data_IF_648670302192
#
_entry.id   IF_648670302192
#
_cell.length_a   1.000
_cell.length_b   1.000
_cell.length_c   1.000
_cell.angle_alpha   90.00
_cell.angle_beta   90.00
_cell.angle_gamma   90.00
#
_symmetry.space_group_name_H-M   'P 1'
#
loop_
_entity.id
_entity.type
_entity.pdbx_description
1 polymer ?
#
# COMPACT_ATOMS: atom_id res chain seq x y z
N UNK A 1 22.70 34.95 -15.93
CA UNK A 1 22.54 34.20 -14.25
C UNK A 1 23.85 33.10 -14.97
N UNK A 2 24.59 33.20 -14.11
CA UNK A 2 25.60 32.84 -13.96
C UNK A 2 25.92 30.95 -13.93
N UNK A 3 26.89 29.95 -14.82
CA UNK A 3 26.86 28.69 -14.10
C UNK A 3 27.35 28.40 -13.04
N UNK A 4 28.21 29.57 -11.97
CA UNK A 4 28.69 29.49 -10.94
C UNK A 4 27.73 29.81 -9.89
N UNK A 5 26.65 30.55 -9.90
CA UNK A 5 25.30 30.62 -9.03
C UNK A 5 24.73 29.60 -9.10
N UNK A 6 24.25 28.68 -10.40
CA UNK A 6 23.34 28.01 -10.23
C UNK A 6 24.20 26.80 -9.45
N UNK A 7 25.74 26.61 -9.27
CA UNK A 7 25.96 25.16 -8.65
C UNK A 7 26.15 25.64 -7.37
N UNK A 8 26.19 26.51 -6.36
CA UNK A 8 26.31 26.95 -5.15
C UNK A 8 24.76 26.75 -4.58
N UNK A 9 23.66 27.25 -5.44
CA UNK A 9 21.90 27.30 -5.12
C UNK A 9 21.84 25.58 -4.56
N UNK A 10 22.27 24.89 -5.71
CA UNK A 10 22.37 23.39 -6.04
C UNK A 10 22.73 23.08 -4.30
N UNK A 11 24.12 23.59 -4.71
CA UNK A 11 24.71 22.94 -3.13
C UNK A 11 24.17 22.98 -1.54
N UNK A 12 23.27 24.10 -1.56
CA UNK A 12 22.97 24.48 -0.65
C UNK A 12 21.61 23.50 -0.38
N UNK A 13 20.74 23.65 -2.07
CA UNK A 13 19.31 22.89 -1.27
C UNK A 13 19.70 21.20 -1.12
N UNK A 14 21.18 21.06 -1.58
CA UNK A 14 21.29 19.71 -1.34
C UNK A 14 21.75 19.26 0.24
N UNK A 15 22.44 20.15 0.74
CA UNK A 15 22.36 19.97 2.22
C UNK A 15 21.28 20.76 3.55
N UNK A 16 20.02 21.08 2.30
CA UNK A 16 19.05 21.35 3.09
C UNK A 16 18.32 19.91 2.74
N UNK A 17 18.24 19.56 2.11
CA UNK A 17 17.33 18.13 1.92
C UNK A 17 18.30 16.83 2.79
N UNK A 18 19.60 17.36 2.63
CA UNK A 18 20.25 16.27 4.29
C UNK A 18 19.76 16.79 4.92
N UNK A 19 19.91 17.79 5.91
CA UNK A 19 19.47 18.03 6.87
C UNK A 19 18.05 17.13 7.61
N UNK A 20 17.09 17.80 6.13
CA UNK A 20 15.33 17.41 6.39
C UNK A 20 15.32 15.44 6.92
N UNK A 21 15.98 14.99 5.84
CA UNK A 21 16.60 13.38 5.63
C UNK A 21 17.36 13.27 7.13
N UNK A 22 17.85 13.45 7.77
CA UNK A 22 18.76 13.43 8.69
C UNK A 22 17.45 13.53 10.08
N UNK A 23 16.56 15.07 10.30
CA UNK A 23 15.52 14.67 11.28
C UNK A 23 14.80 13.72 10.84
N UNK A 24 13.72 13.45 9.75
CA UNK A 24 13.33 12.42 9.49
C UNK A 24 13.52 10.98 9.92
N UNK A 25 14.70 10.42 9.70
CA UNK A 25 15.43 8.81 10.30
C UNK A 25 15.73 9.40 11.66
N UNK A 26 16.05 10.41 12.74
CA UNK A 26 15.96 10.31 13.73
C UNK A 26 14.78 9.93 14.72
N UNK A 27 13.73 10.60 13.87
CA UNK A 27 12.15 10.43 14.17
C UNK A 27 11.03 9.76 13.81
N UNK A 28 12.00 8.76 13.02
CA UNK A 28 11.19 7.76 12.26
C UNK A 28 10.79 6.26 13.26
N UNK A 29 9.31 5.82 14.03
CA UNK A 29 9.61 4.86 14.80
C UNK A 29 9.61 3.54 14.01
N UNK A 30 9.48 3.74 12.18
CA UNK A 30 10.35 2.24 11.98
C UNK A 30 11.22 2.61 10.81
N UNK A 31 12.11 2.81 11.51
CA UNK A 31 13.68 2.92 10.26
C UNK A 31 13.89 1.73 9.10
N UNK A 32 13.75 0.12 9.51
CA UNK A 32 13.70 -0.66 8.97
C UNK A 32 12.89 -0.79 7.63
N UNK A 33 11.69 -0.33 7.96
CA UNK A 33 10.42 -0.40 7.12
C UNK A 33 10.90 0.89 6.37
N UNK A 34 11.12 1.84 6.52
CA UNK A 34 11.69 2.86 5.56
C UNK A 34 12.95 2.71 4.72
N UNK A 35 14.11 2.23 5.42
CA UNK A 35 15.40 1.39 4.72
C UNK A 35 14.28 0.68 3.59
N UNK A 36 13.88 -0.06 3.85
CA UNK A 36 13.88 -1.47 2.88
C UNK A 36 12.89 -0.49 1.55
N UNK A 37 11.83 0.49 1.80
CA UNK A 37 11.00 1.46 0.72
C UNK A 37 11.58 2.03 0.47
N UNK A 38 12.92 2.65 0.89
CA UNK A 38 13.98 3.27 -0.03
C UNK A 38 14.65 2.63 -1.20
N UNK A 39 14.68 1.43 -0.55
CA UNK A 39 15.95 0.35 -1.40
C UNK A 39 14.91 -0.08 -2.25
N UNK A 40 13.55 -0.41 -2.61
CA UNK A 40 12.65 -0.98 -3.27
C UNK A 40 12.47 0.29 -4.54
N UNK A 41 12.13 1.55 -3.91
CA UNK A 41 11.82 2.74 -5.02
C UNK A 41 13.27 2.96 -5.85
N UNK A 42 14.39 2.87 -5.24
CA UNK A 42 15.59 2.94 -5.89
C UNK A 42 16.00 1.74 -6.58
N UNK A 43 15.60 0.68 -6.60
CA UNK A 43 15.98 -0.19 -7.56
C UNK A 43 15.11 -0.08 -8.51
N UNK A 44 14.04 0.13 -8.30
CA UNK A 44 12.47 -0.40 -8.98
C UNK A 44 11.58 0.80 -9.26
N UNK A 45 11.91 2.28 -9.56
CA UNK A 45 10.78 3.12 -9.87
C UNK A 45 11.13 3.45 -10.96
N UNK A 46 11.63 2.74 -11.72
CA UNK A 46 11.71 3.01 -12.98
C UNK A 46 11.20 1.53 -14.03
N UNK A 47 11.05 1.04 -13.37
CA UNK A 47 10.11 -0.69 -13.87
C UNK A 47 8.43 0.24 -13.83
N UNK A 48 8.06 -0.32 -15.22
CA UNK A 48 6.62 -0.47 -15.89
C UNK A 48 5.54 -0.93 -15.04
N UNK A 49 5.78 -1.93 -14.47
CA UNK A 49 5.17 -3.19 -13.93
C UNK A 49 5.42 -4.00 -13.14
N UNK A 50 5.04 -5.02 -12.64
CA UNK A 50 5.63 -5.73 -11.81
C UNK A 50 6.05 -6.89 -12.40
N UNK A 51 5.86 -7.45 -13.68
CA UNK A 51 6.38 -8.69 -14.58
C UNK A 51 7.70 -8.05 -14.76
N UNK A 52 8.06 -7.42 -14.68
CA UNK A 52 9.60 -6.82 -15.06
C UNK A 52 10.22 -7.28 -14.17
N UNK A 53 9.62 -7.60 -12.80
CA UNK A 53 9.87 -8.85 -11.84
C UNK A 53 9.87 -10.15 -11.70
N UNK A 54 9.19 -10.67 -12.67
CA UNK A 54 8.80 -11.81 -12.45
C UNK A 54 7.43 -12.20 -11.86
N UNK A 55 6.57 -11.45 -11.37
CA UNK A 55 5.94 -11.01 -11.06
C UNK A 55 4.38 -11.02 -11.44
N UNK A 56 3.77 -12.30 -11.88
CA UNK A 56 1.99 -12.04 -12.33
C UNK A 56 1.27 -11.59 -11.65
N UNK A 57 0.00 -11.01 -11.81
CA UNK A 57 -0.88 -10.49 -11.25
C UNK A 57 -2.09 -10.28 -11.82
N UNK A 58 -3.41 -10.71 -10.73
CA UNK A 58 -4.85 -10.90 -11.54
C UNK A 58 -6.07 -10.25 -10.30
N UNK A 59 -7.00 -9.91 -10.99
CA UNK A 59 -8.08 -9.33 -10.03
C UNK A 59 -8.40 -10.35 -9.35
N UNK A 60 -8.77 -10.38 -7.66
CA UNK A 60 -8.58 -11.02 -6.77
C UNK A 60 -7.38 -11.31 -6.00
N UNK A 61 -6.32 -11.24 -6.68
CA UNK A 61 -5.04 -11.18 -5.48
C UNK A 61 -4.62 -10.83 -4.95
N UNK A 62 -4.43 -11.33 -3.42
CA UNK A 62 -3.81 -10.77 -2.45
C UNK A 62 -2.65 -10.70 -2.48
N UNK A 63 -1.53 -9.30 -2.82
CA UNK A 63 -0.68 -9.12 -3.06
C UNK A 63 0.52 -8.28 -1.58
N UNK A 64 1.65 -8.87 -1.58
CA UNK A 64 2.44 -8.23 -1.06
C UNK A 64 2.73 -6.83 -1.67
N UNK A 65 2.62 -5.91 -1.13
CA UNK A 65 3.00 -4.45 -1.73
C UNK A 65 3.83 -3.67 -0.69
N UNK A 66 4.88 -2.59 -1.42
CA UNK A 66 5.21 -1.66 -1.14
C UNK A 66 4.49 0.09 -1.59
N UNK A 67 3.91 0.60 0.16
CA UNK A 67 3.22 1.83 0.03
C UNK A 67 3.58 2.84 -0.44
N UNK A 68 5.14 2.75 0.00
CA UNK A 68 6.00 3.89 0.54
C UNK A 68 5.93 4.62 1.74
N UNK A 69 6.61 5.63 1.97
CA UNK A 69 6.77 6.37 3.01
C UNK A 69 5.14 7.15 3.41
N UNK A 70 4.39 6.97 3.50
CA UNK A 70 2.87 7.67 4.09
C UNK A 70 2.94 8.57 5.10
N UNK A 71 1.23 9.21 4.55
CA UNK A 71 0.93 10.02 6.37
C UNK A 71 0.06 9.51 6.94
N UNK A 72 -0.11 9.19 8.04
CA UNK A 72 -0.77 9.09 9.84
C UNK A 72 -1.80 7.90 9.08
N UNK A 73 -2.71 8.89 8.03
CA UNK A 73 -3.72 8.09 8.09
C UNK A 73 -4.01 7.30 6.37
N UNK A 74 -2.49 6.79 5.67
CA UNK A 74 -2.14 5.63 4.96
C UNK A 74 -1.84 5.26 5.26
N UNK A 75 -2.19 3.64 4.62
CA UNK A 75 -0.95 2.62 4.77
C UNK A 75 0.31 2.91 4.12
N UNK A 76 1.77 2.71 4.66
CA UNK A 76 2.65 3.45 4.32
C UNK A 76 3.56 1.86 4.20
N UNK A 77 4.77 1.52 4.02
CA UNK A 77 5.43 0.47 3.95
C UNK A 77 5.08 -0.38 3.18
N UNK A 78 5.83 -1.82 3.67
CA UNK A 78 5.44 -3.13 3.14
C UNK A 78 4.17 -3.51 3.93
N UNK A 79 2.97 -3.88 2.92
CA UNK A 79 1.43 -4.09 3.73
C UNK A 79 1.00 -5.00 3.05
N UNK A 80 0.16 -6.21 3.04
CA UNK A 80 -0.80 -6.67 1.94
C UNK A 80 -1.90 -5.82 1.40
N UNK A 81 -2.45 -6.05 0.07
CA UNK A 81 -3.35 -5.42 -0.46
C UNK A 81 -4.04 -6.12 -1.44
N UNK A 82 -5.39 -6.12 -1.55
CA UNK A 82 -6.40 -6.94 -2.29
C UNK A 82 -6.70 -6.10 -3.88
N UNK A 83 -6.18 -6.55 -5.03
CA UNK A 83 -6.39 -6.74 -6.49
C UNK A 83 -7.87 -6.27 -6.81
N UNK A 84 -8.08 -5.08 -7.02
CA UNK A 84 -9.86 -4.89 -7.13
C UNK A 84 -9.88 -4.88 -8.66
N UNK A 85 -8.96 -3.59 -9.25
CA UNK A 85 -8.54 -4.00 -10.93
C UNK A 85 -7.52 -3.59 -11.32
N UNK A 86 -7.32 -3.94 -12.83
CA UNK A 86 -6.42 -3.10 -13.33
C UNK A 86 -5.93 -2.70 -14.50
N UNK A 87 -5.62 -1.53 -14.82
CA UNK A 87 -5.49 -0.64 -15.99
C UNK A 87 -4.03 -0.25 -16.23
N UNK A 88 -3.52 -0.48 -17.58
CA UNK A 88 -2.32 0.00 -18.01
C UNK A 88 -1.40 -0.04 -17.04
N UNK A 89 -0.68 -0.82 -16.57
CA UNK A 89 0.10 -1.37 -15.43
C UNK A 89 0.35 -0.32 -14.27
N UNK A 90 -1.29 -0.12 -13.95
CA UNK A 90 -1.76 0.00 -12.31
C UNK A 90 -2.66 -1.21 -11.71
N UNK A 91 -2.75 -1.02 -10.68
CA UNK A 91 -4.14 -1.96 -9.67
C UNK A 91 -4.65 -0.80 -8.95
N UNK A 92 -5.66 -1.10 -8.89
CA UNK A 92 -7.12 -0.21 -8.33
C UNK A 92 -6.61 -1.38 -7.01
N UNK A 93 -6.11 -1.16 -5.64
CA UNK A 93 -5.98 -1.88 -4.32
C UNK A 93 -6.88 -1.56 -3.09
N UNK A 94 -7.06 -2.69 -2.34
CA UNK A 94 -7.54 -2.04 -1.06
C UNK A 94 -6.19 -2.90 -0.25
N UNK A 95 -5.50 -1.66 0.77
CA UNK A 95 -4.41 -2.32 1.42
C UNK A 95 -5.78 -2.94 2.67
N UNK A 96 -4.42 -3.64 3.13
CA UNK A 96 -4.82 -4.65 4.68
C UNK A 96 -3.98 -4.83 5.36
N UNK A 97 -4.28 -4.71 6.58
CA UNK A 97 -3.29 -4.73 8.11
C UNK A 97 -4.12 -6.40 8.30
N UNK A 98 -2.78 -7.27 9.47
CA UNK A 98 -3.70 -8.46 10.04
C UNK A 98 -3.82 -7.44 11.62
N UNK A 99 -3.82 -6.20 11.74
CA UNK A 99 -3.65 -5.48 13.04
C UNK A 99 -5.13 -6.15 13.68
N UNK A 100 -5.27 -6.71 15.49
CA UNK A 100 -6.28 -7.53 15.96
C UNK A 100 -7.27 -6.14 16.25
N UNK A 101 -6.29 -5.09 16.55
CA UNK A 101 -7.57 -4.34 17.14
C UNK A 101 -8.10 -3.63 16.02
N UNK A 102 -8.07 -3.23 14.95
CA UNK A 102 -8.36 -2.39 13.91
C UNK A 102 -9.80 -3.77 13.06
N UNK A 103 -9.08 -4.82 13.51
CA UNK A 103 -10.08 -6.17 13.18
C UNK A 103 -11.20 -6.16 13.50
N UNK A 104 -11.15 -5.83 15.32
CA UNK A 104 -12.14 -5.67 16.60
C UNK A 104 -13.13 -4.77 16.03
N UNK A 105 -12.16 -3.43 15.67
CA UNK A 105 -13.14 -2.40 15.41
C UNK A 105 -14.29 -1.88 14.12
N UNK A 106 -13.68 -3.03 13.32
CA UNK A 106 -14.58 -3.41 12.12
C UNK A 106 -15.98 -3.04 12.11
N UNK A 107 -16.70 -3.00 11.26
CA UNK A 107 -18.15 -2.90 10.92
C UNK A 107 -18.39 -4.37 10.61
N UNK A 108 -19.01 -4.98 11.39
CA UNK A 108 -20.02 -6.35 10.77
C UNK A 108 -21.32 -6.45 11.25
N UNK A 109 -22.25 -7.64 11.05
CA UNK A 109 -23.29 -8.04 11.95
C UNK A 109 -23.52 -8.22 13.75
N UNK A 110 -22.12 -8.56 13.77
CA UNK A 110 -21.53 -8.63 15.30
C UNK A 110 -21.26 -7.49 16.02
N UNK A 111 -20.83 -6.19 15.45
CA UNK A 111 -20.33 -5.09 15.77
C UNK A 111 -20.58 -3.84 14.94
N UNK A 112 -22.43 -4.07 14.98
CA UNK A 112 -23.16 -2.56 14.35
C UNK A 112 -22.82 -1.67 14.15
N UNK A 113 -21.95 -1.38 15.22
CA UNK A 113 -21.40 0.21 15.63
C UNK A 113 -20.01 0.42 15.31
N UNK A 114 -19.16 -0.64 14.43
CA UNK A 114 -17.66 -0.75 14.15
C UNK A 114 -17.35 0.24 13.01
N UNK A 115 -16.51 0.26 12.80
CA UNK A 115 -16.06 1.59 12.03
C UNK A 115 -16.13 0.84 10.49
N UNK A 116 -16.91 1.52 9.98
CA UNK A 116 -17.26 1.30 8.51
C UNK A 116 -16.41 1.11 7.25
N UNK A 117 -15.47 2.00 7.29
CA UNK A 117 -14.34 1.91 6.43
C UNK A 117 -13.27 0.54 6.66
N UNK A 118 -13.37 0.02 7.95
CA UNK A 118 -12.72 -1.24 7.87
C UNK A 118 -13.73 -2.10 7.65
N UNK A 119 -13.05 -3.25 7.08
CA UNK A 119 -13.91 -4.71 6.83
C UNK A 119 -13.09 -5.65 6.83
N UNK A 120 -13.50 -6.87 7.74
CA UNK A 120 -13.12 -8.59 8.26
C UNK A 120 -12.84 -8.83 6.90
N UNK A 121 -11.46 -9.86 7.01
CA UNK A 121 -11.14 -10.90 6.37
C UNK A 121 -10.67 -12.33 6.75
N UNK A 122 -11.37 -13.01 6.74
CA UNK A 122 -10.91 -14.02 7.51
C UNK A 122 -9.41 -14.72 6.52
N UNK A 123 -8.75 -15.98 6.63
CA UNK A 123 -7.57 -15.95 6.17
C UNK A 123 -7.59 -16.55 4.93
N UNK A 124 -7.09 -15.96 3.79
CA UNK A 124 -6.98 -16.51 2.43
C UNK A 124 -5.81 -16.88 2.05
N UNK A 125 -5.41 -18.12 1.40
CA UNK A 125 -4.20 -18.71 0.78
C UNK A 125 -3.29 -18.83 2.15
N UNK A 126 -1.97 -17.90 1.56
CA UNK A 126 -0.57 -18.22 1.92
C UNK A 126 -1.06 -17.25 3.57
N UNK A 127 -1.80 -17.07 3.98
CA UNK A 127 -2.09 -15.11 5.04
C UNK A 127 -1.45 -15.99 6.47
N UNK A 128 -1.47 -16.26 7.14
CA UNK A 128 -0.58 -16.63 8.41
C UNK A 128 -1.70 -16.32 9.25
N UNK A 129 -2.77 -14.91 9.30
CA UNK A 129 -3.87 -14.42 10.21
C UNK A 129 -4.86 -13.91 9.66
N UNK A 130 -6.17 -13.68 10.35
CA UNK A 130 -6.63 -12.71 9.43
C UNK A 130 -6.31 -11.45 9.43
N UNK A 131 -7.98 -10.73 8.86
CA UNK A 131 -6.78 -8.74 8.41
C UNK A 131 -8.12 -8.39 8.13
N UNK A 132 -7.83 -7.29 8.34
CA UNK A 132 -8.63 -5.98 7.93
C UNK A 132 -8.23 -5.38 6.81
N UNK A 133 -9.37 -5.02 6.09
CA UNK A 133 -9.15 -4.44 4.82
C UNK A 133 -9.09 -2.76 5.04
N UNK A 134 -8.66 -1.64 4.79
CA UNK A 134 -8.74 -0.55 4.74
C UNK A 134 -10.06 0.25 3.38
N UNK A 135 -10.92 -0.11 3.38
CA UNK A 135 -11.81 0.10 2.18
C UNK A 135 -11.35 2.08 1.77
N UNK A 136 -11.42 3.21 3.19
CA UNK A 136 -10.94 4.26 2.76
C UNK A 136 -9.52 4.27 1.89
N UNK A 137 -9.01 3.61 1.97
CA UNK A 137 -7.35 3.91 1.74
C UNK A 137 -7.31 3.24 0.58
N UNK A 138 -8.38 2.85 -0.10
CA UNK A 138 -8.21 1.95 -1.66
C UNK A 138 -7.87 2.92 -2.61
N UNK A 139 -6.83 2.89 -3.75
CA UNK A 139 -6.04 3.29 -4.32
C UNK A 139 -5.37 2.96 -5.68
N UNK A 140 -5.58 3.67 -6.29
CA UNK A 140 -4.27 3.04 -7.65
C UNK A 140 -2.84 3.47 -7.14
N UNK A 141 -1.92 2.06 -7.30
CA UNK A 141 -0.81 2.12 -7.62
C UNK A 141 -0.18 1.73 -8.44
N UNK A 142 1.41 1.71 -8.94
CA UNK A 142 2.09 1.69 -9.97
C UNK A 142 2.05 -0.02 -9.42
N UNK A 143 1.92 -1.07 -10.17
CA UNK A 143 2.07 -2.83 -10.49
C UNK A 143 4.54 -2.82 -10.15
N UNK A 144 4.68 -1.93 -10.28
CA UNK A 144 6.01 -2.37 -9.96
C UNK A 144 6.06 -1.87 -8.53
N UNK A 145 5.25 -1.54 -7.79
CA UNK A 145 4.97 -1.41 -6.39
C UNK A 145 4.79 -3.25 -5.81
N UNK A 146 3.78 -4.00 -6.35
CA UNK A 146 3.66 -5.90 -6.17
C UNK A 146 5.20 -6.30 -5.85
N UNK A 147 5.32 -6.91 -4.82
CA UNK A 147 6.45 -7.79 -4.64
C UNK A 147 6.12 -9.30 -4.93
N UNK A 148 4.92 -9.64 -4.55
CA UNK A 148 4.69 -10.98 -4.75
C UNK A 148 3.36 -11.40 -4.76
N UNK A 149 2.76 -12.42 -4.36
CA UNK A 149 1.39 -13.06 -4.56
C UNK A 149 1.08 -13.94 -3.63
N UNK A 150 0.36 -13.75 -2.56
CA UNK A 150 0.22 -14.85 -1.51
C UNK A 150 -0.92 -15.14 -1.17
N UNK A 151 -2.39 -14.77 -2.11
CA UNK A 151 -3.49 -15.62 -1.93
C UNK A 151 -4.55 -14.72 -3.04
N UNK A 152 -5.18 -15.44 -3.33
CA UNK A 152 -6.23 -15.63 -4.54
C UNK A 152 -8.32 -15.31 -3.74
N UNK A 153 -8.76 -14.53 -4.22
CA UNK A 153 -10.20 -14.27 -4.40
C UNK A 153 -11.08 -14.89 -5.52
N UNK A 154 -11.76 -15.64 -5.53
CA UNK A 154 -12.99 -15.69 -6.93
C UNK A 154 -13.23 -14.51 -6.69
N UNK A 155 -13.53 -13.66 -8.09
CA UNK A 155 -14.49 -12.67 -8.64
C UNK A 155 -15.74 -12.95 -8.53
N UNK A 156 -16.48 -13.97 -8.54
CA UNK A 156 -17.67 -14.43 -8.48
C UNK A 156 -18.07 -14.73 -6.91
N UNK A 157 -17.09 -14.62 -6.17
CA UNK A 157 -17.19 -15.05 -4.56
C UNK A 157 -17.97 -13.98 -3.65
N UNK A 158 -18.96 -14.09 -3.23
CA UNK A 158 -19.62 -13.49 -2.33
C UNK A 158 -18.37 -12.43 -1.64
N UNK A 159 -17.68 -12.61 -1.07
CA UNK A 159 -16.83 -11.88 -0.36
C UNK A 159 -16.41 -10.91 -1.17
N UNK A 160 -15.65 -11.16 -1.91
CA UNK A 160 -15.27 -10.15 -3.44
C UNK A 160 -16.37 -9.35 -3.59
N UNK A 161 -17.30 -9.82 -4.49
CA UNK A 161 -18.74 -8.63 -4.36
C UNK A 161 -18.54 -7.51 -3.30
N UNK A 162 -18.91 -8.20 -2.18
CA UNK A 162 -19.51 -7.41 -0.65
C UNK A 162 -18.08 -6.53 -0.91
N UNK A 163 -16.75 -6.74 -1.10
CA UNK A 163 -15.64 -5.87 -1.16
C UNK A 163 -15.87 -4.59 -1.85
N UNK A 164 -16.41 -4.84 -2.84
CA UNK A 164 -16.47 -3.76 -4.46
C UNK A 164 -17.46 -3.48 -3.99
N UNK A 165 -18.56 -3.93 -3.28
CA UNK A 165 -19.56 -2.65 -3.09
C UNK A 165 -19.44 -1.66 -1.87
N UNK A 166 -18.41 -2.36 -0.92
CA UNK A 166 -18.34 -1.49 0.25
C UNK A 166 -16.94 -0.34 -0.18
N UNK A 167 -16.62 -0.79 -1.12
CA UNK A 167 -15.73 0.53 -1.68
C UNK A 167 -16.51 1.41 -2.77
N UNK A 168 -17.07 1.01 -3.96
CA UNK A 168 -18.34 2.04 -4.49
C UNK A 168 -19.00 2.67 -3.18
N UNK A 169 -19.28 2.54 -2.02
CA UNK A 169 -20.46 3.15 -1.53
C UNK A 169 -19.65 4.18 -0.58
N UNK A 170 -17.84 3.56 -0.24
CA UNK A 170 -17.44 5.08 0.45
C UNK A 170 -16.43 5.80 -0.89
N UNK A 171 -16.79 5.96 -2.23
CA UNK A 171 -16.85 6.79 -2.88
C UNK A 171 -17.37 7.63 -3.49
N UNK A 172 -18.69 7.26 -3.45
CA UNK A 172 -20.46 7.73 -3.53
C UNK A 172 -20.97 9.06 -2.53
#
# INVERSE_FOLDING_TARGET
MDTISISEERKKLMNDILTLQQKELETCDNLRALYISMLNHHNHHKDHSCTEKGVDIRVGDICYIDFGNAFIEEIGFQHFGLILSLYKNKAYVVPMSGNERAYAQAYSKDTPNGKRHLMRLEKVGMMKKRSVLFINDSKWINTARVIDVKGHLKRDSQVFQEIMTRVKDMIS
#
